data_IF_538142301757
#
_entry.id   IF_538142301757
#
_cell.length_a   1.000
_cell.length_b   1.000
_cell.length_c   1.000
_cell.angle_alpha   90.00
_cell.angle_beta   90.00
_cell.angle_gamma   90.00
#
_symmetry.space_group_name_H-M   'P 1'
#
loop_
_entity.id
_entity.type
_entity.pdbx_description
1 polymer ?
#
# COMPACT_ATOMS: atom_id res chain seq x y z
N UNK A 1 -63.93 -15.49 -12.08
CA UNK A 1 -62.55 -16.01 -11.36
C UNK A 1 -61.62 -15.25 -11.06
N UNK A 2 -60.88 -15.17 -10.23
CA UNK A 2 -60.14 -14.73 -9.62
C UNK A 2 -58.85 -14.70 -10.30
N UNK A 3 -58.28 -13.95 -10.51
CA UNK A 3 -57.00 -13.64 -11.19
C UNK A 3 -55.74 -13.43 -10.54
N UNK A 4 -55.32 -14.72 -9.37
CA UNK A 4 -54.50 -14.58 -8.31
C UNK A 4 -53.32 -14.11 -8.93
N UNK A 5 -52.74 -12.74 -8.11
CA UNK A 5 -51.99 -12.18 -8.28
C UNK A 5 -50.39 -13.09 -7.92
N UNK A 6 -49.62 -13.43 -8.47
CA UNK A 6 -48.46 -14.49 -8.01
C UNK A 6 -47.24 -12.93 -8.86
N UNK A 7 -47.15 -12.18 -7.62
CA UNK A 7 -46.18 -11.03 -8.22
C UNK A 7 -44.58 -12.08 -7.95
N UNK A 8 -44.06 -12.57 -8.88
CA UNK A 8 -42.73 -13.48 -8.67
C UNK A 8 -41.66 -11.99 -8.40
N UNK A 9 -41.55 -12.14 -6.78
CA UNK A 9 -40.68 -11.34 -5.93
C UNK A 9 -39.08 -12.28 -6.47
N UNK A 10 -38.99 -11.73 -7.39
CA UNK A 10 -37.37 -12.07 -7.80
C UNK A 10 -36.36 -10.97 -7.08
N UNK A 11 -36.86 -10.72 -5.57
CA UNK A 11 -35.06 -10.81 -5.03
C UNK A 11 -33.99 -11.29 -5.91
N UNK A 12 -33.47 -10.71 -6.68
CA UNK A 12 -32.36 -10.44 -6.94
C UNK A 12 -31.40 -9.75 -5.90
N UNK A 13 -31.03 -11.34 -4.98
CA UNK A 13 -30.05 -10.99 -3.97
C UNK A 13 -28.71 -10.41 -4.92
N UNK A 14 -28.29 -8.99 -5.48
CA UNK A 14 -27.21 -8.73 -5.69
C UNK A 14 -26.01 -9.31 -4.37
N UNK A 15 -25.33 -10.13 -4.77
CA UNK A 15 -24.44 -10.65 -3.48
C UNK A 15 -23.10 -9.44 -4.14
N UNK A 16 -23.37 -8.60 -3.90
CA UNK A 16 -22.19 -7.47 -3.79
C UNK A 16 -21.00 -8.32 -2.94
N UNK A 17 -20.48 -9.34 -3.58
CA UNK A 17 -19.25 -9.91 -2.72
C UNK A 17 -18.35 -8.71 -1.72
N UNK A 18 -18.53 -9.03 -0.60
CA UNK A 18 -17.99 -8.64 0.22
C UNK A 18 -16.35 -8.75 -0.36
N UNK A 19 -15.97 -7.05 -0.42
CA UNK A 19 -14.44 -6.64 -1.20
C UNK A 19 -13.98 -7.14 -0.06
N UNK A 20 -12.76 -7.12 -0.69
CA UNK A 20 -11.43 -8.26 0.54
C UNK A 20 -11.72 -7.70 1.64
N UNK A 21 -12.03 -8.06 2.81
CA UNK A 21 -11.88 -7.49 4.62
C UNK A 21 -10.51 -7.14 4.82
N UNK A 22 -10.62 -6.09 5.63
CA UNK A 22 -8.91 -5.14 6.22
C UNK A 22 -8.96 -6.19 7.04
N UNK A 23 -7.15 -6.69 6.76
CA UNK A 23 -6.53 -7.64 8.08
C UNK A 23 -7.30 -6.98 9.65
N UNK A 24 -7.42 -7.70 10.17
CA UNK A 24 -7.72 -7.52 12.01
C UNK A 24 -6.62 -7.02 12.21
N UNK A 25 -7.12 -5.93 12.84
CA UNK A 25 -6.05 -4.83 13.72
C UNK A 25 -5.22 -4.17 13.02
N UNK A 26 -5.66 -3.82 11.33
CA UNK A 26 -5.25 -3.12 10.48
C UNK A 26 -5.40 -1.53 11.17
N UNK A 27 -6.80 -1.07 11.11
CA UNK A 27 -7.59 -0.27 11.58
C UNK A 27 -6.73 0.55 12.22
N UNK A 28 -7.03 0.03 14.29
CA UNK A 28 -6.62 0.40 15.06
C UNK A 28 -4.88 0.57 15.03
N UNK A 29 -3.72 -0.53 14.59
CA UNK A 29 -2.43 0.18 14.35
C UNK A 29 -1.88 0.79 13.35
N UNK A 30 -3.02 1.18 12.28
CA UNK A 30 -2.21 1.88 11.45
C UNK A 30 -2.67 3.63 11.53
N UNK A 31 -4.00 3.40 11.77
CA UNK A 31 -5.06 4.59 12.43
C UNK A 31 -5.20 4.99 13.47
N UNK A 32 -4.88 4.61 14.59
CA UNK A 32 -4.99 4.39 15.50
C UNK A 32 -6.92 4.83 16.29
N UNK A 33 -7.20 3.61 14.98
CA UNK A 33 -9.30 3.74 14.79
C UNK A 33 -9.59 4.14 14.38
N UNK A 34 -8.65 5.51 14.09
CA UNK A 34 -9.25 6.62 12.77
C UNK A 34 -9.43 7.44 11.90
N UNK A 35 -8.98 6.81 10.67
CA UNK A 35 -8.58 7.23 10.09
C UNK A 35 -8.96 8.39 9.40
N UNK A 36 -10.36 9.18 9.61
CA UNK A 36 -11.08 10.50 9.12
C UNK A 36 -9.98 11.22 9.85
N UNK A 37 -9.61 11.24 10.96
CA UNK A 37 -8.79 12.16 11.86
C UNK A 37 -7.09 12.14 11.56
N UNK A 38 -6.99 10.68 11.48
CA UNK A 38 -5.40 10.82 11.40
C UNK A 38 -5.22 10.96 10.06
N UNK A 39 -5.46 10.81 8.86
CA UNK A 39 -5.11 10.53 7.59
C UNK A 39 -5.37 11.42 6.37
N UNK A 40 -6.47 11.94 6.51
CA UNK A 40 -7.48 12.32 5.97
C UNK A 40 -7.21 14.24 5.63
N UNK A 41 -6.47 14.61 4.35
CA UNK A 41 -5.86 15.93 4.12
C UNK A 41 -4.61 15.83 4.71
N UNK A 42 -3.97 14.94 5.36
CA UNK A 42 -2.29 15.19 5.96
C UNK A 42 -1.54 14.52 4.61
N UNK A 43 -0.39 15.73 4.99
CA UNK A 43 0.54 15.24 3.69
C UNK A 43 1.74 14.40 4.43
N UNK A 44 2.02 13.51 3.70
CA UNK A 44 3.38 12.50 4.26
C UNK A 44 4.71 13.26 4.80
N UNK A 45 4.77 12.90 6.11
CA UNK A 45 6.19 13.25 6.53
C UNK A 45 7.43 13.03 5.48
N UNK A 46 6.70 11.99 4.86
CA UNK A 46 8.38 11.66 3.65
C UNK A 46 7.57 10.47 2.55
N UNK A 47 8.25 11.09 1.40
CA UNK A 47 7.79 10.04 0.55
C UNK A 47 8.63 9.51 -0.44
N UNK A 48 8.76 8.94 -0.85
CA UNK A 48 10.17 8.17 -2.13
C UNK A 48 9.17 7.21 -3.20
N UNK A 49 9.94 7.09 -4.43
CA UNK A 49 9.87 5.90 -5.50
C UNK A 49 11.01 5.23 -5.58
N UNK A 50 10.38 3.90 -5.36
CA UNK A 50 11.53 2.97 -5.63
C UNK A 50 11.09 2.03 -6.76
N UNK A 51 12.22 2.30 -7.68
CA UNK A 51 12.07 1.32 -9.17
C UNK A 51 12.56 -0.18 -8.74
N UNK A 52 11.59 -0.72 -8.45
CA UNK A 52 11.82 -2.55 -8.72
C UNK A 52 10.62 -3.16 -9.75
N UNK A 53 12.00 -3.92 -10.53
CA UNK A 53 11.07 -4.85 -11.18
C UNK A 53 9.94 -6.03 -10.11
N UNK A 54 9.41 -7.23 -10.76
CA UNK A 54 8.72 -7.68 -9.67
C UNK A 54 9.76 -8.74 -9.42
N UNK A 55 10.71 -9.31 -9.71
CA UNK A 55 11.92 -10.15 -9.42
C UNK A 55 11.89 -9.43 -7.90
N UNK A 56 12.14 -8.18 -7.53
CA UNK A 56 12.48 -8.13 -6.25
C UNK A 56 12.18 -7.62 -5.21
N UNK A 57 10.67 -7.67 -5.54
CA UNK A 57 9.84 -7.56 -4.34
C UNK A 57 9.82 -8.57 -3.52
N UNK A 58 10.17 -9.71 -3.46
CA UNK A 58 10.35 -10.42 -2.18
C UNK A 58 11.64 -9.90 -1.27
N UNK A 59 12.65 -9.46 -1.91
CA UNK A 59 13.66 -8.81 -1.10
C UNK A 59 13.50 -8.00 -0.37
N UNK A 60 12.51 -6.74 -0.89
CA UNK A 60 11.83 -5.58 -0.54
C UNK A 60 10.90 -6.03 0.70
N UNK A 61 10.22 -6.62 0.35
CA UNK A 61 9.15 -7.20 1.40
C UNK A 61 10.26 -8.12 2.99
N UNK A 62 11.25 -8.87 2.52
CA UNK A 62 11.88 -8.91 3.79
C UNK A 62 12.63 -7.65 4.82
N UNK A 63 13.21 -7.00 3.56
CA UNK A 63 13.70 -5.74 4.29
C UNK A 63 12.56 -4.61 5.28
N UNK A 64 11.21 -4.82 4.58
CA UNK A 64 10.71 -4.10 4.80
C UNK A 64 9.93 -4.77 6.70
N UNK A 65 9.65 -6.17 6.54
CA UNK A 65 9.47 -6.78 7.52
C UNK A 65 10.92 -6.86 8.53
N UNK A 66 11.76 -7.28 8.39
CA UNK A 66 13.07 -6.72 9.01
C UNK A 66 12.62 -5.23 9.24
N UNK A 67 12.53 -4.07 9.14
CA UNK A 67 12.24 -3.21 9.47
C UNK A 67 11.65 -2.72 10.33
N UNK A 68 10.51 -3.26 9.81
CA UNK A 68 9.23 -3.56 11.22
C UNK A 68 9.43 -3.99 12.54
N UNK A 69 9.89 -5.31 12.74
CA UNK A 69 10.37 -5.99 13.87
C UNK A 69 11.07 -5.15 14.72
N UNK A 70 11.98 -4.65 13.86
CA UNK A 70 13.43 -4.33 14.53
C UNK A 70 12.78 -2.74 15.39
N UNK A 71 11.92 -1.79 14.62
CA UNK A 71 11.53 -0.99 15.61
C UNK A 71 9.94 -1.66 16.08
N UNK A 72 9.61 -2.75 16.23
CA UNK A 72 8.44 -2.67 16.82
C UNK A 72 7.40 -2.85 16.22
N UNK A 73 7.06 -2.11 15.17
CA UNK A 73 5.86 -1.97 13.99
C UNK A 73 4.95 -3.13 14.17
N UNK A 74 3.87 -2.74 13.60
CA UNK A 74 2.43 -4.33 12.85
C UNK A 74 3.13 -4.30 11.60
N UNK A 75 2.81 -5.54 10.72
CA UNK A 75 3.72 -5.51 9.82
C UNK A 75 2.08 -6.26 8.93
N UNK A 76 1.78 -5.69 7.93
CA UNK A 76 0.38 -6.20 7.05
C UNK A 76 0.86 -6.06 6.01
N UNK A 77 0.95 -7.54 4.85
CA UNK A 77 0.83 -7.55 3.93
C UNK A 77 -0.68 -7.74 2.90
N UNK A 78 -0.49 -7.61 1.15
CA UNK A 78 -1.53 -8.19 0.63
C UNK A 78 -0.87 -7.86 -0.68
N UNK A 79 0.07 -9.14 -1.21
CA UNK A 79 0.81 -9.53 -2.27
C UNK A 79 0.41 -10.34 -2.91
N UNK A 80 -0.10 -9.74 -4.34
CA UNK A 80 -0.52 -10.81 -5.08
C UNK A 80 -0.25 -10.56 -6.56
N UNK A 81 -0.03 -11.77 -6.94
CA UNK A 81 0.36 -12.26 -8.26
C UNK A 81 -0.37 -13.54 -9.04
N UNK A 82 -0.97 -12.75 -10.33
CA UNK A 82 -1.74 -13.40 -10.94
C UNK A 82 -1.76 -12.58 -12.37
N UNK A 83 -3.07 -13.65 -13.30
CA UNK A 83 -2.97 -13.24 -14.22
C UNK A 83 -3.53 -11.81 -14.87
N UNK A 84 -4.14 -11.38 -14.20
CA UNK A 84 -4.65 -9.64 -14.19
C UNK A 84 -4.11 -8.79 -13.16
N UNK A 85 -3.57 -9.13 -12.26
CA UNK A 85 -2.56 -7.87 -11.01
C UNK A 85 -1.15 -8.85 -10.65
N UNK A 86 -0.41 -7.70 -10.92
CA UNK A 86 0.62 -8.31 -10.07
C UNK A 86 0.44 -6.50 -9.05
N UNK A 87 0.07 -7.01 -7.18
CA UNK A 87 0.51 -6.05 -6.39
C UNK A 87 1.36 -6.51 -5.37
N UNK A 88 1.75 -5.00 -5.12
CA UNK A 88 3.00 -5.12 -3.87
C UNK A 88 2.54 -4.28 -2.96
N UNK A 89 1.24 -4.46 -1.76
CA UNK A 89 0.81 -3.83 -1.23
C UNK A 89 1.28 -3.88 0.66
N UNK A 90 1.75 -3.11 1.14
CA UNK A 90 2.43 -3.61 2.63
C UNK A 90 1.97 -2.28 3.14
N UNK A 91 2.31 -2.37 4.63
CA UNK A 91 1.89 -1.53 5.59
C UNK A 91 2.72 -2.10 6.80
N UNK A 92 3.62 -0.97 7.33
CA UNK A 92 4.10 -0.38 8.34
C UNK A 92 3.75 0.21 9.56
N UNK A 93 2.74 -0.23 10.54
CA UNK A 93 1.99 0.72 11.56
C UNK A 93 2.33 0.70 12.84
N UNK A 94 2.13 1.92 13.47
CA UNK A 94 1.81 1.57 15.21
C UNK A 94 1.23 2.42 15.40
N UNK A 95 0.13 2.26 16.65
CA UNK A 95 -1.01 2.95 17.16
C UNK A 95 -0.55 3.79 17.84
N UNK A 96 0.93 4.23 18.14
CA UNK A 96 1.49 5.18 18.65
C UNK A 96 1.72 7.00 17.33
N UNK A 97 0.84 6.20 16.38
CA UNK A 97 1.13 7.41 15.20
C UNK A 97 1.93 7.53 14.02
N UNK A 98 2.14 6.52 13.83
CA UNK A 98 3.01 5.85 12.45
C UNK A 98 2.06 5.05 11.84
N UNK A 99 2.10 5.96 10.33
CA UNK A 99 2.13 4.66 9.31
C UNK A 99 2.72 4.63 8.25
N UNK A 100 3.44 3.42 7.56
CA UNK A 100 3.94 3.54 6.53
C UNK A 100 3.15 2.80 5.45
N UNK A 101 3.46 3.27 4.29
CA UNK A 101 2.61 2.53 3.04
C UNK A 101 3.52 2.17 2.23
N UNK A 102 3.90 1.18 1.29
CA UNK A 102 4.59 0.53 -0.06
C UNK A 102 3.47 0.05 -0.66
N UNK A 103 3.28 0.73 -1.64
CA UNK A 103 2.36 0.11 -2.99
C UNK A 103 2.55 0.55 -4.34
N UNK A 104 2.41 -0.62 -5.02
CA UNK A 104 2.76 -0.29 -6.57
C UNK A 104 1.76 -1.60 -7.18
N UNK A 105 0.77 -1.86 -8.17
CA UNK A 105 0.11 -2.11 -8.71
C UNK A 105 0.12 -2.52 -10.17
N UNK A 106 0.28 -3.21 -10.83
CA UNK A 106 0.21 -3.95 -12.38
C UNK A 106 -0.58 -4.46 -12.93
N UNK A 107 -1.71 -3.75 -13.54
CA UNK A 107 -2.80 -4.19 -14.06
C UNK A 107 -2.42 -4.86 -15.43
N UNK A 108 -3.17 -6.52 -15.29
CA UNK A 108 -2.72 -6.78 -16.86
C UNK A 108 -4.19 -6.86 -17.34
N UNK A 109 -4.22 -6.43 -19.28
CA UNK A 109 -5.36 -6.36 -19.98
C UNK A 109 -5.55 -6.58 -21.07
N UNK A 110 -5.60 -7.91 -20.96
CA UNK A 110 -5.58 -8.88 -22.55
C UNK A 110 -4.19 -8.90 -22.09
N UNK A 111 -3.48 -8.91 -23.87
CA UNK A 111 -1.79 -9.08 -23.66
C UNK A 111 -0.57 -7.93 -23.32
N UNK A 112 -1.47 -7.21 -22.71
CA UNK A 112 -0.56 -5.80 -22.14
C UNK A 112 -1.01 -5.92 -20.72
N UNK A 113 0.20 -5.78 -20.14
CA UNK A 113 0.29 -4.73 -18.99
C UNK A 113 -0.53 -3.23 -19.43
N UNK A 114 -1.73 -2.85 -18.92
CA UNK A 114 -2.27 -1.40 -18.98
C UNK A 114 -1.25 -0.91 -17.32
N UNK A 115 -0.21 -0.17 -17.95
CA UNK A 115 0.54 0.66 -16.72
C UNK A 115 -0.20 1.40 -16.19
N UNK A 116 -1.07 0.73 -15.31
CA UNK A 116 -1.31 2.55 -14.33
C UNK A 116 0.13 2.68 -13.89
N UNK A 117 0.35 4.24 -14.79
CA UNK A 117 1.92 4.88 -14.55
C UNK A 117 2.54 5.02 -12.97
N UNK A 118 2.01 4.66 -11.85
CA UNK A 118 2.31 4.88 -10.79
C UNK A 118 3.32 4.06 -10.15
N UNK A 119 4.42 4.13 -9.91
CA UNK A 119 5.95 3.61 -9.47
C UNK A 119 5.77 3.13 -8.35
N UNK A 120 6.70 2.23 -7.97
CA UNK A 120 6.15 1.77 -6.23
C UNK A 120 6.88 2.59 -5.30
N UNK A 121 5.53 3.35 -4.79
CA UNK A 121 5.42 4.52 -3.58
C UNK A 121 5.87 3.69 -2.32
N UNK A 122 6.76 4.65 -1.54
CA UNK A 122 6.71 4.79 0.08
C UNK A 122 6.40 5.59 0.28
N UNK A 123 5.69 6.16 1.17
CA UNK A 123 5.23 7.03 2.35
C UNK A 123 5.17 6.99 3.50
N UNK A 124 5.26 8.27 4.37
CA UNK A 124 5.30 8.02 5.69
C UNK A 124 4.49 8.99 6.42
N UNK A 125 3.75 8.91 6.95
CA UNK A 125 2.90 9.81 7.77
C UNK A 125 3.02 9.66 9.37
N UNK A 126 3.56 10.09 9.75
CA UNK A 126 3.54 10.79 11.17
C UNK A 126 2.36 11.32 11.32
N UNK A 127 1.53 10.41 12.59
CA UNK A 127 0.12 11.86 13.02
C UNK A 127 -0.06 11.73 14.53
N UNK A 128 0.98 11.14 15.30
CA UNK A 128 1.19 11.32 16.62
C UNK A 128 2.37 11.21 17.40
N UNK A 129 2.72 11.72 18.03
CA UNK A 129 3.93 11.37 18.71
C UNK A 129 5.29 12.09 18.06
N UNK A 130 5.35 12.51 17.39
CA UNK A 130 6.41 13.41 16.47
C UNK A 130 7.59 12.90 16.90
N UNK A 131 8.02 13.12 18.36
CA UNK A 131 9.72 13.51 18.80
C UNK A 131 9.78 11.65 18.78
N UNK A 132 8.93 10.49 18.99
CA UNK A 132 8.92 9.18 19.08
C UNK A 132 9.72 9.03 17.72
N UNK A 133 9.25 9.36 17.00
CA UNK A 133 9.32 8.89 15.04
C UNK A 133 10.36 10.06 14.26
N UNK A 134 10.65 10.82 14.94
CA UNK A 134 11.63 11.87 14.21
C UNK A 134 12.69 11.30 13.27
N UNK A 135 13.34 9.87 13.79
CA UNK A 135 13.65 9.16 12.81
C UNK A 135 13.51 8.68 11.81
N UNK A 136 12.39 8.04 11.83
CA UNK A 136 12.23 7.34 11.05
C UNK A 136 12.61 7.11 9.47
N UNK A 137 12.00 8.02 9.03
CA UNK A 137 11.73 8.30 7.87
C UNK A 137 13.62 8.22 7.13
N UNK A 138 14.41 8.78 8.04
CA UNK A 138 15.84 8.84 7.42
C UNK A 138 16.45 7.41 7.98
N UNK A 139 15.97 6.60 8.70
CA UNK A 139 16.45 5.29 8.91
C UNK A 139 15.58 4.25 7.37
N UNK A 140 14.56 4.62 7.40
CA UNK A 140 13.91 3.59 6.20
C UNK A 140 14.67 3.77 5.23
N UNK A 141 14.64 4.98 4.59
CA UNK A 141 15.85 6.20 3.75
C UNK A 141 16.78 5.25 3.65
N UNK A 142 17.48 4.83 4.71
CA UNK A 142 19.09 4.69 4.85
C UNK A 142 18.92 2.58 4.12
N UNK A 143 18.12 2.32 4.85
CA UNK A 143 18.02 1.09 4.56
C UNK A 143 17.61 0.59 3.22
N UNK A 144 16.85 1.17 2.72
CA UNK A 144 16.11 1.37 1.07
C UNK A 144 17.34 1.55 0.17
N UNK A 145 18.31 3.04 0.74
CA UNK A 145 19.22 3.60 -0.31
C UNK A 145 20.57 2.50 -0.20
N UNK A 146 20.79 1.78 0.72
CA UNK A 146 21.48 0.89 1.08
C UNK A 146 21.64 -0.64 -0.31
N UNK A 147 20.49 -1.00 -0.11
CA UNK A 147 19.87 -2.06 -1.16
C UNK A 147 19.59 -1.65 -2.06
N UNK A 148 19.44 -0.42 -2.58
CA UNK A 148 18.61 -0.23 -3.70
C UNK A 148 19.00 1.53 -4.45
N UNK A 149 20.86 1.61 -3.91
CA UNK A 149 20.91 3.18 -4.53
C UNK A 149 20.91 3.60 -5.67
N UNK A 150 20.87 2.72 -7.03
CA UNK A 150 20.46 3.38 -8.18
C UNK A 150 18.67 3.36 -8.48
N UNK A 151 17.98 2.73 -7.83
CA UNK A 151 16.18 2.88 -7.85
C UNK A 151 15.65 3.54 -7.15
N UNK A 152 16.23 4.33 -5.75
CA UNK A 152 15.61 5.05 -4.84
C UNK A 152 15.20 6.75 -5.74
N UNK A 153 14.48 7.34 -5.42
CA UNK A 153 14.34 9.19 -6.19
C UNK A 153 13.50 9.23 -4.82
N UNK A 154 14.07 10.44 -3.91
CA UNK A 154 13.25 10.99 -3.36
C UNK A 154 12.58 12.71 -3.15
N UNK A 155 12.89 12.54 -4.95
CA UNK A 155 12.66 13.85 -6.23
C UNK A 155 10.80 13.49 -6.24
N UNK A 156 10.08 15.01 -6.30
CA UNK A 156 9.13 14.75 -6.17
C UNK A 156 8.06 15.36 -7.46
N UNK A 157 9.62 15.16 -8.31
CA UNK A 157 9.47 15.19 -10.06
C UNK A 157 9.00 14.09 -10.73
N UNK A 158 7.87 13.08 -10.85
CA UNK A 158 8.02 11.67 -11.60
C UNK A 158 7.61 11.77 -13.09
N UNK A 159 8.42 10.89 -13.89
CA UNK A 159 8.06 10.91 -15.29
C UNK A 159 8.51 9.07 -15.43
N UNK A 160 7.51 8.30 -15.20
CA UNK A 160 7.83 6.64 -15.33
C UNK A 160 8.11 6.64 -16.43
N UNK A 161 8.99 5.39 -16.53
CA UNK A 161 9.39 4.68 -17.77
C UNK A 161 9.64 3.51 -17.93
N UNK A 162 9.39 2.87 -18.90
CA UNK A 162 9.11 1.63 -19.15
C UNK A 162 10.44 0.38 -18.83
N UNK A 163 10.99 0.30 -17.41
CA UNK A 163 11.30 -0.03 -16.40
C UNK A 163 10.79 -0.21 -15.27
N UNK A 164 9.48 -0.08 -15.09
CA UNK A 164 8.87 0.59 -14.17
C UNK A 164 9.35 1.94 -13.33
N UNK A 165 10.76 2.77 -13.36
CA UNK A 165 11.25 3.99 -12.79
C UNK A 165 10.96 4.83 -13.47
N UNK A 166 11.24 6.02 -12.79
CA UNK A 166 11.37 7.56 -13.17
C UNK A 166 12.90 7.88 -14.12
N UNK A 167 12.25 8.60 -15.16
CA UNK A 167 13.28 9.26 -15.85
C UNK A 167 13.47 10.86 -15.15
#
# INVERSE_FOLDING_TARGET
>A
MRLSILISLLFLLCSCGEGSKTPEGYIEECYGGNFSRNMIGKTPNYSAVLDLEIAKWEDLRITLKNFADKNGLRFFEDIRQNDSLNMFNVSLCSKDGLWINVDKRIWIVGDSPEHIPMPLMIRVQVYKNTEKWASISDNLNSIIAKNWPNYLSTEHGYKSSYKNSLY
#
